data_IF_634288683975
#
_entry.id   IF_634288683975
#
_cell.length_a   1.000
_cell.length_b   1.000
_cell.length_c   1.000
_cell.angle_alpha   90.00
_cell.angle_beta   90.00
_cell.angle_gamma   90.00
#
_symmetry.space_group_name_H-M   'P 1'
#
loop_
_entity.id
_entity.type
_entity.pdbx_description
1 polymer ?
#
# COMPACT_ATOMS: atom_id res chain seq x y z
N UNK A 1 -31.01 -64.60 -3.08
CA UNK A 1 -30.92 -66.35 -3.54
C UNK A 1 -29.49 -66.30 -2.93
N UNK A 2 -29.09 -67.00 -1.83
CA UNK A 2 -28.09 -67.99 -1.66
C UNK A 2 -26.57 -67.29 -1.57
N UNK A 3 -25.68 -67.46 -0.64
CA UNK A 3 -24.81 -67.33 -0.45
C UNK A 3 -24.34 -67.09 0.89
N UNK A 4 -24.22 -68.29 1.91
CA UNK A 4 -23.93 -68.84 3.24
C UNK A 4 -22.16 -68.44 3.51
N UNK A 5 -21.81 -68.34 4.60
CA UNK A 5 -21.16 -68.77 5.44
C UNK A 5 -19.85 -69.36 5.53
N UNK A 6 -18.54 -68.59 6.33
CA UNK A 6 -18.03 -69.92 7.22
C UNK A 6 -17.63 -69.12 8.52
N UNK A 7 -17.77 -69.98 9.76
CA UNK A 7 -17.68 -69.00 10.69
C UNK A 7 -15.90 -69.83 11.23
N UNK A 8 -15.93 -68.87 12.36
CA UNK A 8 -15.28 -69.30 13.68
C UNK A 8 -15.05 -68.69 14.54
N UNK A 9 -15.37 -68.86 15.54
CA UNK A 9 -15.04 -68.24 17.44
C UNK A 9 -14.01 -68.84 18.26
N UNK A 10 -13.46 -67.09 18.60
CA UNK A 10 -12.60 -67.67 19.70
C UNK A 10 -12.75 -66.63 21.09
N UNK A 11 -12.96 -66.28 22.03
CA UNK A 11 -12.68 -65.90 23.13
C UNK A 11 -11.85 -65.37 24.07
N UNK A 12 -12.02 -64.22 24.34
CA UNK A 12 -11.27 -63.50 25.43
C UNK A 12 -10.28 -63.79 26.22
N UNK A 13 -9.25 -63.36 26.24
CA UNK A 13 -8.29 -62.81 27.28
C UNK A 13 -7.98 -61.88 27.65
N UNK A 14 -7.64 -61.26 29.02
CA UNK A 14 -7.69 -59.60 30.00
C UNK A 14 -6.44 -59.72 30.22
N UNK A 15 -5.96 -58.23 29.98
CA UNK A 15 -4.80 -57.42 31.10
C UNK A 15 -3.70 -57.83 30.73
N UNK A 16 -2.52 -57.24 31.08
CA UNK A 16 -2.31 -56.11 31.80
C UNK A 16 -1.54 -54.47 31.09
N UNK A 17 -1.93 -53.14 31.70
CA UNK A 17 -1.64 -51.71 31.12
C UNK A 17 -0.36 -51.32 31.12
N UNK A 18 -0.27 -50.81 30.54
CA UNK A 18 1.09 -49.48 30.77
C UNK A 18 0.73 -47.75 30.82
N UNK A 19 1.69 -47.31 31.28
CA UNK A 19 1.03 -45.60 31.74
C UNK A 19 1.93 -45.11 30.96
N UNK A 20 0.83 -43.58 30.91
CA UNK A 20 0.97 -42.41 29.79
C UNK A 20 2.50 -41.88 30.08
N UNK A 21 3.11 -41.53 29.00
CA UNK A 21 3.84 -40.18 28.36
C UNK A 21 3.81 -39.32 27.63
N UNK A 22 3.02 -38.39 27.80
CA UNK A 22 2.87 -37.48 26.66
C UNK A 22 4.30 -37.00 26.47
N UNK A 23 5.00 -37.17 24.95
CA UNK A 23 6.12 -36.40 24.59
C UNK A 23 5.94 -35.41 23.79
N UNK A 24 6.10 -34.27 24.26
CA UNK A 24 6.18 -32.77 24.22
C UNK A 24 7.31 -32.89 22.85
N UNK A 25 6.77 -33.28 21.61
CA UNK A 25 7.70 -32.20 20.53
C UNK A 25 8.43 -31.12 20.48
N UNK A 26 9.03 -30.41 21.03
CA UNK A 26 9.73 -29.26 21.14
C UNK A 26 10.09 -29.05 18.87
N UNK A 27 9.73 -28.40 18.63
CA UNK A 27 10.01 -28.05 17.15
C UNK A 27 10.94 -26.63 17.22
N UNK A 28 11.89 -26.54 16.68
CA UNK A 28 12.85 -25.60 17.19
C UNK A 28 12.45 -25.16 16.00
N UNK A 29 12.12 -23.79 15.56
CA UNK A 29 12.27 -22.93 14.46
C UNK A 29 13.34 -22.53 14.72
N UNK A 30 14.12 -22.42 13.69
CA UNK A 30 15.75 -21.67 13.59
C UNK A 30 15.19 -21.34 12.06
N UNK A 31 15.06 -19.80 12.55
CA UNK A 31 15.29 -18.82 11.73
C UNK A 31 16.34 -18.29 10.83
N UNK A 32 16.26 -18.75 9.47
CA UNK A 32 17.63 -18.27 8.66
C UNK A 32 16.35 -17.57 7.93
N UNK A 33 15.64 -16.39 7.83
CA UNK A 33 15.01 -15.47 6.68
C UNK A 33 16.25 -15.49 5.89
N UNK A 34 16.44 -16.15 4.63
CA UNK A 34 16.99 -16.01 3.10
C UNK A 34 15.88 -14.76 2.71
N UNK A 35 16.46 -13.59 2.57
CA UNK A 35 16.08 -12.30 1.60
C UNK A 35 16.64 -12.68 0.76
N UNK A 36 15.66 -13.23 -0.33
CA UNK A 36 16.49 -13.29 -1.75
C UNK A 36 16.17 -11.82 -2.20
N UNK A 37 17.79 -10.91 -2.28
CA UNK A 37 18.46 -10.39 -3.13
C UNK A 37 17.44 -9.46 -4.21
N UNK A 38 16.90 -8.65 -3.90
CA UNK A 38 16.56 -7.53 -4.37
C UNK A 38 18.14 -6.96 -5.14
N UNK A 39 18.38 -7.17 -6.57
CA UNK A 39 19.83 -6.64 -6.98
C UNK A 39 19.81 -5.12 -6.98
N UNK A 40 21.06 -4.69 -6.69
CA UNK A 40 21.72 -3.25 -6.72
C UNK A 40 20.73 -2.26 -7.74
N UNK A 41 19.75 -1.65 -7.44
CA UNK A 41 18.80 -0.68 -8.70
C UNK A 41 19.31 0.42 -7.63
N UNK A 42 20.63 0.74 -8.65
CA UNK A 42 21.29 1.92 -8.77
C UNK A 42 19.32 3.05 -9.49
N UNK A 43 19.45 4.01 -8.95
CA UNK A 43 18.07 4.70 -8.75
C UNK A 43 17.70 4.99 -10.78
N UNK A 44 16.48 4.28 -10.64
CA UNK A 44 15.12 4.74 -11.97
C UNK A 44 15.46 6.05 -11.91
N UNK A 45 15.80 6.54 -13.47
CA UNK A 45 15.51 7.72 -13.23
C UNK A 45 14.10 8.36 -13.88
N UNK A 46 13.21 7.91 -13.00
CA UNK A 46 12.11 8.23 -13.35
C UNK A 46 11.64 10.11 -12.56
N UNK A 47 12.38 9.95 -11.83
CA UNK A 47 12.38 11.78 -11.00
C UNK A 47 12.73 13.01 -12.30
N UNK A 48 13.28 12.36 -13.67
CA UNK A 48 14.32 13.42 -14.73
C UNK A 48 13.08 13.23 -15.51
N UNK A 49 12.05 12.40 -16.09
CA UNK A 49 11.40 12.44 -17.36
C UNK A 49 10.12 13.74 -17.54
N UNK A 50 9.95 14.17 -16.09
CA UNK A 50 7.82 14.59 -15.87
C UNK A 50 8.46 16.14 -16.65
N UNK A 51 9.17 16.73 -17.15
CA UNK A 51 9.97 18.16 -17.85
C UNK A 51 9.73 18.23 -19.51
N UNK A 52 9.11 17.55 -20.00
CA UNK A 52 9.15 17.06 -20.77
C UNK A 52 7.93 16.96 -21.73
N UNK A 53 6.63 17.62 -22.08
CA UNK A 53 5.47 17.51 -22.48
C UNK A 53 4.71 18.64 -22.13
N UNK A 54 5.25 19.93 -22.79
CA UNK A 54 4.32 20.77 -22.93
C UNK A 54 5.72 21.43 -23.82
N UNK A 55 4.88 22.06 -24.97
CA UNK A 55 5.00 22.88 -26.05
C UNK A 55 4.87 21.80 -27.42
N UNK A 56 3.51 22.37 -28.20
CA UNK A 56 3.32 22.26 -29.31
C UNK A 56 1.90 22.64 -29.96
N UNK A 57 1.08 23.68 -29.62
CA UNK A 57 0.18 23.97 -30.45
C UNK A 57 0.55 25.16 -30.99
N UNK A 58 0.62 25.56 -32.41
CA UNK A 58 0.71 26.78 -32.91
C UNK A 58 -0.36 26.44 -34.56
N UNK A 59 -1.40 26.71 -34.72
CA UNK A 59 -1.67 27.76 -36.24
C UNK A 59 -1.98 26.58 -37.15
N UNK A 60 -3.30 26.28 -37.16
CA UNK A 60 -4.16 26.87 -38.62
C UNK A 60 -5.34 27.48 -38.57
N UNK A 61 -5.83 28.52 -39.13
CA UNK A 61 -6.97 29.09 -38.98
C UNK A 61 -7.19 29.17 -41.03
N UNK A 62 -8.60 28.52 -41.04
CA UNK A 62 -9.31 29.09 -41.94
C UNK A 62 -10.86 28.30 -41.98
N UNK A 63 -11.85 29.23 -42.45
CA UNK A 63 -13.07 28.90 -42.88
C UNK A 63 -14.14 28.24 -41.89
N UNK A 64 -14.97 29.83 -41.34
CA UNK A 64 -16.44 29.93 -41.62
C UNK A 64 -16.83 28.67 -42.97
N UNK A 65 -18.15 28.74 -41.84
CA UNK A 65 -19.69 28.12 -42.83
C UNK A 65 -20.50 28.21 -41.68
N UNK A 66 -21.43 29.36 -41.79
CA UNK A 66 -22.77 29.17 -41.16
C UNK A 66 -23.66 27.88 -41.32
N UNK A 67 -24.20 27.17 -40.67
CA UNK A 67 -25.74 26.41 -40.82
C UNK A 67 -26.53 26.72 -39.63
N UNK A 68 -27.54 27.34 -39.95
CA UNK A 68 -28.73 27.65 -39.13
C UNK A 68 -29.55 26.38 -39.32
N UNK A 69 -30.17 26.37 -37.36
CA UNK A 69 -31.11 25.84 -37.17
C UNK A 69 -31.15 24.10 -36.69
N UNK A 70 -31.40 23.54 -35.60
CA UNK A 70 -32.18 22.91 -34.50
C UNK A 70 -32.64 23.42 -33.31
N UNK A 71 -32.94 23.61 -32.40
CA UNK A 71 -33.05 23.82 -31.12
C UNK A 71 -32.52 22.65 -29.74
N UNK A 72 -31.89 22.59 -28.76
CA UNK A 72 -32.25 22.55 -27.59
C UNK A 72 -31.56 23.56 -26.55
N UNK A 73 -32.39 23.68 -25.57
CA UNK A 73 -32.57 24.82 -24.61
C UNK A 73 -31.44 24.27 -23.67
N UNK A 74 -30.29 24.71 -23.60
CA UNK A 74 -29.10 23.65 -23.33
C UNK A 74 -29.33 24.42 -21.48
N UNK A 75 -29.60 22.85 -20.84
CA UNK A 75 -29.75 23.42 -19.38
C UNK A 75 -28.53 23.76 -19.12
N UNK A 76 -28.04 24.60 -18.61
CA UNK A 76 -26.89 25.25 -17.46
C UNK A 76 -26.99 24.10 -16.42
N UNK A 77 -26.16 23.06 -16.75
CA UNK A 77 -25.45 22.05 -15.98
C UNK A 77 -24.48 23.25 -15.16
N UNK A 78 -24.60 23.45 -14.33
CA UNK A 78 -23.51 24.17 -13.29
C UNK A 78 -22.55 22.83 -13.16
N UNK A 79 -21.32 22.81 -13.87
CA UNK A 79 -20.33 21.73 -13.43
C UNK A 79 -19.75 22.59 -12.73
N UNK A 80 -20.45 22.27 -11.52
CA UNK A 80 -19.60 22.15 -9.54
C UNK A 80 -18.10 22.63 -9.97
N UNK A 81 -17.46 23.40 -10.32
CA UNK A 81 -16.08 23.37 -9.93
C UNK A 81 -15.08 22.10 -9.41
N UNK A 82 -15.08 20.99 -10.21
CA UNK A 82 -14.07 20.11 -9.45
C UNK A 82 -12.80 20.91 -9.01
N UNK A 83 -12.72 21.12 -8.02
CA UNK A 83 -11.71 21.92 -7.51
C UNK A 83 -10.27 20.86 -8.16
N UNK A 84 -9.50 21.17 -9.12
CA UNK A 84 -8.44 20.43 -9.15
C UNK A 84 -8.14 19.41 -8.66
N UNK A 85 -7.78 18.60 -8.17
CA UNK A 85 -6.68 17.97 -6.82
C UNK A 85 -5.38 18.38 -6.77
N UNK A 86 -4.83 18.48 -5.48
CA UNK A 86 -3.90 19.56 -5.51
C UNK A 86 -2.65 19.02 -5.81
N UNK A 87 -2.75 19.97 -6.82
CA UNK A 87 -1.09 19.78 -7.90
C UNK A 87 0.18 19.61 -7.18
N UNK A 88 0.71 18.90 -7.04
CA UNK A 88 2.10 19.05 -5.54
C UNK A 88 3.22 18.36 -6.93
N UNK A 89 3.67 19.15 -7.11
CA UNK A 89 4.96 18.48 -7.75
C UNK A 89 5.71 18.14 -6.99
N UNK A 90 5.90 16.80 -7.77
CA UNK A 90 7.15 15.51 -7.17
C UNK A 90 8.35 16.15 -6.78
N UNK A 91 8.82 17.11 -7.53
CA UNK A 91 10.02 17.80 -7.34
C UNK A 91 10.22 18.51 -6.16
N UNK A 92 9.27 19.06 -5.47
CA UNK A 92 8.89 19.93 -4.69
C UNK A 92 8.89 19.33 -3.07
N UNK A 93 8.54 17.81 -3.19
CA UNK A 93 8.63 16.68 -2.48
C UNK A 93 9.98 15.95 -1.64
N UNK A 94 10.11 15.79 -0.58
CA UNK A 94 10.92 15.36 0.36
C UNK A 94 11.38 14.11 -0.53
N UNK A 95 12.12 13.51 -1.00
CA UNK A 95 11.89 12.24 -0.59
C UNK A 95 13.59 11.20 -0.99
N UNK A 96 13.05 10.11 -0.50
CA UNK A 96 14.44 9.12 -0.59
C UNK A 96 14.49 7.91 -0.48
N UNK A 97 14.25 6.77 -1.71
CA UNK A 97 13.85 5.80 -1.79
C UNK A 97 14.22 4.58 -0.86
N UNK A 98 13.01 3.60 -0.11
CA UNK A 98 13.51 2.74 0.66
C UNK A 98 13.21 3.26 2.01
N UNK A 99 12.43 4.78 1.88
CA UNK A 99 12.62 5.30 3.22
C UNK A 99 10.70 6.16 3.26
N UNK A 100 9.49 5.12 2.76
CA UNK A 100 8.59 5.41 2.06
C UNK A 100 7.78 5.91 3.66
N UNK A 101 8.03 5.51 4.75
CA UNK A 101 7.89 5.98 6.03
C UNK A 101 8.26 7.71 6.33
N UNK A 102 9.14 7.95 6.07
CA UNK A 102 10.15 8.96 6.64
C UNK A 102 9.45 10.10 5.11
N UNK A 103 9.38 9.69 3.70
CA UNK A 103 8.61 10.46 3.04
C UNK A 103 6.87 10.81 3.14
N UNK A 104 6.86 9.63 3.47
CA UNK A 104 5.28 10.33 3.82
C UNK A 104 4.77 11.29 5.01
N UNK A 105 5.94 10.97 6.10
CA UNK A 105 5.98 11.27 7.37
C UNK A 105 6.17 13.14 7.01
N UNK A 106 7.43 13.42 5.90
CA UNK A 106 7.43 14.52 5.26
C UNK A 106 6.32 15.32 4.50
N UNK A 107 5.46 14.58 3.74
CA UNK A 107 4.21 14.98 3.02
C UNK A 107 3.03 15.05 4.31
N UNK A 108 2.83 14.36 5.14
CA UNK A 108 1.94 14.33 6.02
C UNK A 108 1.57 16.11 6.91
N UNK A 109 3.46 16.89 6.99
CA UNK A 109 3.24 18.26 7.76
C UNK A 109 3.33 19.06 6.61
N UNK A 110 2.80 18.91 4.55
CA UNK A 110 2.66 19.58 3.83
C UNK A 110 1.93 20.97 4.11
N UNK A 111 2.41 22.05 4.06
CA UNK A 111 1.46 23.13 3.89
C UNK A 111 0.57 23.04 2.91
N UNK A 112 0.56 22.39 1.58
CA UNK A 112 -0.64 22.17 0.42
C UNK A 112 -1.51 21.70 0.78
N UNK A 113 -1.28 20.40 1.85
CA UNK A 113 -2.39 19.45 2.06
C UNK A 113 -3.02 19.80 3.31
N UNK A 114 -2.41 20.97 4.87
CA UNK A 114 -2.51 20.74 5.53
C UNK A 114 -3.76 21.15 6.24
N UNK A 115 -5.25 21.28 5.43
CA UNK A 115 -6.19 21.40 6.01
C UNK A 115 -7.14 20.79 5.06
N UNK A 116 -6.23 19.35 4.05
CA UNK A 116 -7.12 18.68 4.37
C UNK A 116 -7.39 17.35 5.16
N UNK A 117 -8.47 16.43 4.61
CA UNK A 117 -8.65 15.36 5.48
C UNK A 117 -7.51 14.49 5.17
N UNK A 118 -6.63 13.85 5.94
CA UNK A 118 -5.49 13.35 5.25
C UNK A 118 -5.68 11.41 7.03
N UNK A 119 -5.01 10.62 5.85
CA UNK A 119 -4.59 9.40 6.51
C UNK A 119 -3.39 8.49 5.83
N UNK A 120 -3.06 7.92 6.94
CA UNK A 120 -1.45 7.55 6.37
C UNK A 120 -1.97 6.14 5.76
N UNK A 121 -2.00 5.23 4.97
CA UNK A 121 -2.06 3.60 5.02
C UNK A 121 -0.45 3.06 5.18
N UNK A 122 -0.43 2.12 5.92
CA UNK A 122 1.14 1.10 6.21
C UNK A 122 0.61 0.09 5.42
N UNK A 123 1.24 -0.46 4.22
CA UNK A 123 0.83 -1.69 3.74
C UNK A 123 1.97 -2.69 4.47
N UNK A 124 1.16 -4.03 5.03
CA UNK A 124 2.03 -4.82 5.06
C UNK A 124 1.38 -6.47 5.08
N UNK A 125 1.78 -7.46 5.42
CA UNK A 125 0.97 -8.81 5.38
C UNK A 125 1.90 -9.39 6.44
N UNK A 126 1.31 -10.59 6.96
CA UNK A 126 2.21 -11.73 8.22
C UNK A 126 3.72 -12.05 7.94
N UNK A 127 3.66 -12.44 6.47
CA UNK A 127 4.82 -12.66 5.77
C UNK A 127 5.50 -11.52 5.57
N UNK A 128 5.96 -10.49 5.99
CA UNK A 128 6.57 -9.41 5.26
C UNK A 128 6.79 -9.52 3.47
N UNK A 129 5.80 -10.08 2.86
CA UNK A 129 5.97 -10.28 1.62
C UNK A 129 4.70 -9.31 0.65
N UNK A 130 4.77 -8.82 0.41
CA UNK A 130 3.78 -7.59 -0.18
C UNK A 130 4.05 -7.47 -1.42
N UNK A 131 3.47 -7.99 -2.45
CA UNK A 131 3.48 -7.52 -3.79
C UNK A 131 2.63 -6.36 -3.97
N UNK A 132 3.63 -5.40 -4.92
CA UNK A 132 2.75 -4.07 -5.33
C UNK A 132 3.12 -4.05 -6.33
N UNK A 133 2.13 -3.71 -7.34
CA UNK A 133 2.20 -3.95 -8.75
C UNK A 133 2.31 -2.02 -9.28
N UNK A 134 2.81 -1.47 -10.52
CA UNK A 134 3.11 -0.01 -10.65
C UNK A 134 4.00 0.32 -9.76
N UNK A 135 5.32 -0.48 -9.78
CA UNK A 135 6.02 0.45 -8.73
C UNK A 135 7.22 0.43 -9.51
N UNK A 136 7.99 1.82 -9.28
CA UNK A 136 9.43 2.30 -10.18
C UNK A 136 10.03 1.40 -9.92
N UNK A 137 10.63 0.51 -8.45
CA UNK A 137 11.23 -0.08 -8.79
C UNK A 137 11.42 -1.72 -9.38
N UNK A 138 10.33 -1.71 -9.82
CA UNK A 138 10.12 -2.49 -10.51
C UNK A 138 10.13 -2.64 -12.37
N UNK A 139 10.62 -4.04 -12.47
CA UNK A 139 10.43 -4.23 -14.50
C UNK A 139 8.67 -3.90 -14.70
N UNK A 140 8.45 -3.11 -15.65
CA UNK A 140 7.42 -2.98 -15.62
C UNK A 140 6.35 -4.28 -16.08
N UNK A 141 5.13 -3.93 -15.47
CA UNK A 141 4.99 -5.32 -15.35
C UNK A 141 4.76 -6.20 -14.45
N UNK A 142 5.82 -6.12 -13.57
CA UNK A 142 5.91 -7.33 -12.68
C UNK A 142 5.90 -6.49 -11.31
N UNK A 143 5.72 -6.61 -10.14
CA UNK A 143 5.28 -6.11 -8.58
C UNK A 143 7.04 -5.76 -8.23
N UNK A 144 6.63 -5.11 -7.04
CA UNK A 144 8.13 -5.22 -5.95
C UNK A 144 7.47 -6.33 -5.02
N UNK A 145 8.09 -6.74 -4.44
CA UNK A 145 8.37 -7.51 -3.27
C UNK A 145 8.85 -6.54 -2.22
N UNK A 146 7.73 -5.85 -1.48
CA UNK A 146 8.00 -5.18 -0.34
C UNK A 146 8.08 -5.82 1.05
N UNK A 147 8.70 -5.68 2.33
CA UNK A 147 8.36 -5.97 3.60
C UNK A 147 7.15 -4.82 4.09
N UNK A 148 7.22 -3.95 4.07
CA UNK A 148 6.49 -2.56 3.81
C UNK A 148 5.74 -1.92 2.89
N UNK A 149 5.46 -0.77 2.67
CA UNK A 149 4.89 0.20 1.85
C UNK A 149 4.23 0.95 2.91
N UNK A 150 4.90 2.43 2.43
CA UNK A 150 3.72 3.36 3.68
C UNK A 150 3.06 4.79 1.90
N UNK A 151 2.36 5.09 2.04
CA UNK A 151 1.46 6.49 1.19
C UNK A 151 0.16 7.11 2.28
N UNK A 152 0.53 7.94 1.55
CA UNK A 152 -1.10 9.32 1.91
C UNK A 152 -2.16 9.21 1.22
N UNK A 153 -3.03 9.36 1.69
CA UNK A 153 -4.64 9.38 1.64
C UNK A 153 -5.35 10.68 1.82
N UNK A 154 -5.55 11.30 0.87
CA UNK A 154 -6.28 12.96 0.90
C UNK A 154 -7.30 13.13 0.54
N UNK A 155 -8.55 13.26 0.76
CA UNK A 155 -9.48 14.50 0.32
C UNK A 155 -9.75 15.81 0.80
N UNK A 156 -9.49 16.64 -0.33
CA UNK A 156 -9.80 18.09 -0.12
C UNK A 156 -11.43 18.41 0.44
N UNK A 157 -12.74 17.81 -0.05
CA UNK A 157 -13.68 18.01 0.40
C UNK A 157 -14.07 17.23 -0.01
N UNK A 158 -15.69 17.26 1.52
CA UNK A 158 -16.45 16.01 1.81
C UNK A 158 -17.29 15.67 0.63
N UNK A 159 -17.02 14.42 0.37
CA UNK A 159 -17.94 13.74 -0.85
C UNK A 159 -16.83 13.50 -2.33
N UNK A 160 -15.66 14.15 -1.91
CA UNK A 160 -14.67 14.31 -3.42
C UNK A 160 -14.23 12.71 -3.13
N UNK A 161 -13.37 12.12 -4.41
CA UNK A 161 -13.17 10.71 -4.23
C UNK A 161 -11.66 11.05 -3.31
N UNK A 162 -11.32 10.04 -2.64
CA UNK A 162 -10.03 10.02 -2.05
C UNK A 162 -8.46 10.06 -3.25
N UNK A 163 -7.30 10.46 -2.81
CA UNK A 163 -6.59 10.54 -3.81
C UNK A 163 -5.15 10.17 -2.94
N UNK A 164 -4.02 9.29 -3.47
CA UNK A 164 -3.35 8.43 -3.14
C UNK A 164 -1.70 9.09 -3.53
N UNK A 165 -0.71 9.39 -2.55
CA UNK A 165 0.30 9.58 -2.68
C UNK A 165 1.23 8.86 -2.51
N UNK A 166 1.33 8.00 -3.80
CA UNK A 166 2.47 7.02 -3.56
C UNK A 166 4.06 7.84 -4.25
N UNK A 167 4.81 7.72 -3.86
CA UNK A 167 6.33 8.19 -4.31
C UNK A 167 7.24 7.13 -5.29
N UNK A 168 6.27 5.70 -4.77
CA UNK A 168 7.01 4.66 -5.51
C UNK A 168 6.28 4.07 -7.14
N UNK A 169 5.28 4.39 -7.11
CA UNK A 169 4.46 4.22 -7.54
C UNK A 169 4.31 5.19 -9.56
N UNK A 170 4.43 4.07 -10.58
CA UNK A 170 4.45 4.75 -11.91
C UNK A 170 3.16 5.29 -12.44
N UNK A 171 1.52 4.81 -11.51
CA UNK A 171 0.59 5.73 -11.86
C UNK A 171 0.68 6.98 -11.35
N UNK A 172 -0.82 8.06 -11.68
CA UNK A 172 -0.50 9.54 -11.56
C UNK A 172 -0.03 9.88 -10.17
N UNK A 173 0.48 10.90 -9.43
CA UNK A 173 0.98 11.50 -8.60
C UNK A 173 -0.18 12.44 -8.33
N UNK A 174 -1.19 12.57 -7.41
CA UNK A 174 -1.73 11.98 -6.92
C UNK A 174 -2.79 10.52 -7.92
N UNK A 175 -3.56 9.69 -7.26
CA UNK A 175 -3.80 9.20 -8.27
C UNK A 175 -5.54 8.82 -7.39
N UNK A 176 -6.38 8.49 -8.03
CA UNK A 176 -7.65 8.39 -7.33
C UNK A 176 -7.33 6.66 -6.26
N UNK A 177 -7.68 6.79 -5.10
CA UNK A 177 -7.96 5.80 -4.28
C UNK A 177 -8.14 4.30 -5.04
N UNK A 178 -9.57 4.41 -5.73
CA UNK A 178 -10.24 3.19 -6.62
C UNK A 178 -9.22 2.54 -7.45
N UNK A 179 -8.38 3.76 -8.41
CA UNK A 179 -7.53 3.64 -9.36
C UNK A 179 -5.84 2.54 -9.02
N UNK A 180 -5.69 3.32 -7.68
CA UNK A 180 -4.60 2.89 -7.29
C UNK A 180 -5.26 1.71 -6.59
N UNK A 181 -5.57 1.34 -6.18
CA UNK A 181 -6.03 -0.21 -5.31
C UNK A 181 -6.01 -1.08 -6.06
N UNK A 182 -6.64 -0.98 -7.16
CA UNK A 182 -7.19 -2.12 -8.38
C UNK A 182 -6.33 -1.86 -9.40
N UNK A 183 -5.04 -1.03 -9.21
CA UNK A 183 -3.66 -1.13 -10.19
C UNK A 183 -2.20 -1.72 -9.74
N UNK A 184 -2.30 -1.83 -8.17
CA UNK A 184 -1.80 -2.03 -7.09
C UNK A 184 -1.35 -3.39 -6.78
N UNK A 185 -2.78 -3.82 -6.68
CA UNK A 185 -3.14 -4.44 -5.74
C UNK A 185 -4.19 -5.74 -7.14
N UNK A 186 -3.78 -5.98 -8.22
CA UNK A 186 -4.39 -6.54 -9.00
C UNK A 186 -5.13 -8.30 -9.17
N UNK A 187 -6.18 -8.63 -9.14
CA UNK A 187 -6.81 -9.85 -8.65
C UNK A 187 -6.47 -10.19 -7.71
N UNK A 188 -6.28 -9.13 -6.33
CA UNK A 188 -6.08 -9.84 -5.36
C UNK A 188 -6.63 -10.68 -3.93
N UNK A 189 -8.01 -10.72 -4.88
CA UNK A 189 -9.57 -11.96 -4.38
C UNK A 189 -8.77 -13.13 -4.16
N UNK A 190 -8.16 -13.24 -5.74
CA UNK A 190 -7.57 -14.80 -6.25
C UNK A 190 -6.26 -15.38 -5.20
N UNK A 191 -5.26 -14.30 -4.97
CA UNK A 191 -4.36 -14.41 -4.05
C UNK A 191 -4.39 -15.35 -2.67
N UNK A 192 -3.24 -15.53 -2.39
CA UNK A 192 -3.24 -16.59 -1.48
C UNK A 192 -3.48 -15.59 0.20
N UNK A 193 -4.20 -16.30 0.82
CA UNK A 193 -4.39 -15.21 2.00
C UNK A 193 -3.24 -14.55 2.86
N UNK A 194 -2.13 -15.33 2.91
CA UNK A 194 -0.74 -14.91 3.59
C UNK A 194 0.18 -13.83 2.98
N UNK A 195 -0.61 -13.42 1.25
CA UNK A 195 0.20 -12.41 0.16
C UNK A 195 -0.98 -11.77 0.27
N UNK A 196 -2.48 -11.29 0.95
CA UNK A 196 -3.32 -10.31 1.19
C UNK A 196 -2.66 -9.17 1.53
N UNK A 197 -2.73 -8.00 1.05
CA UNK A 197 -2.70 -6.37 1.49
C UNK A 197 -3.39 -6.51 2.81
N UNK A 198 -2.42 -6.56 3.54
CA UNK A 198 -3.25 -5.33 5.12
C UNK A 198 -2.75 -4.22 5.26
N UNK A 199 -4.20 -3.58 5.71
CA UNK A 199 -3.86 -1.69 6.00
C UNK A 199 -3.94 -1.29 6.87
N UNK A 200 -2.57 -1.04 7.76
CA UNK A 200 -3.37 -0.11 9.41
C UNK A 200 -3.40 1.43 8.62
N UNK A 201 -4.38 2.30 8.90
CA UNK A 201 -4.81 3.24 8.43
C UNK A 201 -5.03 4.32 9.66
N UNK A 202 -3.81 4.87 9.74
CA UNK A 202 -3.55 5.99 11.14
C UNK A 202 -4.28 7.39 10.61
N UNK A 203 -5.10 8.33 11.75
CA UNK A 203 -4.49 9.59 11.03
C UNK A 203 -3.32 10.35 11.34
N UNK A 204 -3.28 10.99 9.75
CA UNK A 204 -2.15 11.96 9.62
C UNK A 204 -1.42 12.80 11.08
N UNK A 205 -2.06 13.20 11.11
CA UNK A 205 -1.66 14.03 12.54
C UNK A 205 -0.89 12.96 13.31
N UNK A 206 -1.55 12.14 13.55
CA UNK A 206 -1.18 10.99 14.97
C UNK A 206 0.05 10.17 14.17
N UNK A 207 0.34 9.99 13.15
CA UNK A 207 1.00 9.54 12.26
C UNK A 207 2.45 10.39 12.79
N UNK A 208 2.14 11.90 12.55
CA UNK A 208 3.43 13.13 12.36
C UNK A 208 3.51 13.25 13.80
N UNK A 209 2.80 12.87 14.96
CA UNK A 209 2.90 12.88 16.19
C UNK A 209 3.57 11.67 16.94
N UNK A 210 3.39 10.57 16.08
CA UNK A 210 3.83 9.34 16.93
C UNK A 210 5.19 8.70 16.11
N UNK A 211 5.61 8.94 15.10
CA UNK A 211 6.41 8.30 14.18
C UNK A 211 7.47 8.06 15.00
N UNK A 212 8.16 7.34 15.26
CA UNK A 212 9.72 7.64 15.65
C UNK A 212 11.10 6.84 14.83
N UNK A 213 12.09 7.16 13.94
CA UNK A 213 12.70 6.25 13.54
C UNK A 213 13.87 6.59 13.29
N UNK A 214 14.68 5.83 14.23
CA UNK A 214 16.33 5.80 14.40
C UNK A 214 17.15 5.36 13.05
N UNK A 215 15.92 5.07 12.60
CA UNK A 215 17.05 4.58 10.83
C UNK A 215 17.35 2.93 10.67
N UNK A 216 17.22 2.31 12.41
CA UNK A 216 18.52 0.81 12.39
C UNK A 216 17.52 0.27 11.76
N UNK A 217 16.50 -0.15 11.30
CA UNK A 217 16.07 -1.26 10.22
C UNK A 217 16.51 -1.07 9.11
N UNK A 218 17.14 -0.12 8.42
CA UNK A 218 18.01 0.06 7.26
C UNK A 218 19.54 -0.23 7.42
N UNK A 219 20.10 -0.11 8.84
CA UNK A 219 21.77 -0.63 8.89
C UNK A 219 22.33 -1.95 9.23
N UNK A 220 22.98 -2.46 8.94
CA UNK A 220 23.46 -3.65 8.85
C UNK A 220 25.35 -3.63 9.52
N UNK A 221 25.94 -4.67 9.38
CA UNK A 221 27.07 -4.50 9.96
C UNK A 221 28.23 -3.55 8.88
N UNK A 222 27.85 -3.68 8.09
CA UNK A 222 28.45 -3.24 6.62
C UNK A 222 28.43 -1.94 6.48
N UNK A 223 27.52 -1.34 7.25
CA UNK A 223 26.98 0.24 6.74
C UNK A 223 25.05 -0.20 6.71
N UNK A 224 24.85 1.03 5.95
CA UNK A 224 23.13 1.37 4.87
C UNK A 224 23.11 0.35 4.20
N UNK A 225 21.75 -0.23 4.10
CA UNK A 225 21.26 -0.83 3.34
C UNK A 225 20.94 -0.29 1.96
N UNK A 226 20.68 0.66 2.48
CA UNK A 226 19.93 2.00 0.86
C UNK A 226 20.61 3.55 2.06
N UNK A 227 21.62 4.48 1.35
CA UNK A 227 21.82 5.50 1.85
C UNK A 227 20.19 6.24 2.39
N UNK A 228 20.52 6.78 3.60
CA UNK A 228 20.15 7.34 4.60
C UNK A 228 19.31 8.79 3.79
N UNK A 229 18.12 9.02 4.46
CA UNK A 229 17.62 10.68 4.17
C UNK A 229 18.34 11.71 4.53
N UNK A 230 18.74 12.87 3.99
CA UNK A 230 19.62 13.78 4.28
C UNK A 230 19.26 14.56 5.44
N UNK A 231 17.81 14.48 6.22
CA UNK A 231 16.92 15.24 7.16
C UNK A 231 16.90 14.90 8.37
N UNK A 232 16.99 14.50 9.78
CA UNK A 232 17.06 14.30 10.54
C UNK A 232 16.43 13.34 10.72
N UNK A 233 16.62 11.97 11.90
CA UNK A 233 15.93 11.31 12.23
C UNK A 233 14.54 11.34 12.73
N UNK A 234 13.47 10.71 12.68
CA UNK A 234 12.28 11.83 13.26
C UNK A 234 12.42 11.05 14.42
N UNK A 235 11.87 11.92 15.54
CA UNK A 235 11.82 12.17 16.95
C UNK A 235 12.93 11.33 17.75
N UNK A 236 12.59 11.11 19.21
CA UNK A 236 13.99 10.98 19.42
C UNK A 236 14.20 9.38 20.70
N UNK A 237 14.67 8.52 20.00
CA UNK A 237 14.31 7.44 20.80
C UNK A 237 14.55 6.58 20.23
N UNK A 238 14.24 4.96 20.44
CA UNK A 238 14.18 3.92 19.42
C UNK A 238 13.25 3.76 18.41
N UNK A 239 13.42 2.96 17.57
CA UNK A 239 12.49 3.30 16.25
C UNK A 239 11.07 2.52 16.77
N UNK A 240 9.93 2.98 16.53
CA UNK A 240 8.64 2.04 16.85
C UNK A 240 8.08 1.96 15.89
N UNK A 241 8.73 1.53 14.56
CA UNK A 241 8.48 1.46 13.31
C UNK A 241 7.36 -0.02 13.16
N UNK A 242 8.43 -1.36 13.80
CA UNK A 242 7.59 -2.36 13.96
C UNK A 242 6.19 -2.68 14.71
N UNK A 243 5.70 -1.58 15.61
CA UNK A 243 4.47 -1.37 16.28
C UNK A 243 3.51 -0.81 15.07
N UNK A 244 4.11 -0.16 14.41
CA UNK A 244 2.96 0.25 13.12
C UNK A 244 2.94 -1.11 12.13
N UNK A 245 3.76 -1.74 11.75
CA UNK A 245 4.26 -2.69 10.83
C UNK A 245 3.17 -4.24 11.07
N UNK A 246 3.10 -4.12 12.89
CA UNK A 246 3.15 -5.47 13.86
C UNK A 246 1.16 -5.33 13.57
N UNK A 247 0.31 -5.87 13.07
CA UNK A 247 -0.99 -6.02 12.71
C UNK A 247 -1.90 -6.57 14.52
N UNK A 248 -1.06 -7.12 15.03
CA UNK A 248 -1.40 -7.62 16.57
C UNK A 248 -1.22 -6.35 17.82
N UNK A 249 -0.42 -5.64 16.89
CA UNK A 249 -0.52 -4.64 18.21
C UNK A 249 -1.45 -3.60 17.99
N UNK A 250 -2.18 -2.95 19.11
CA UNK A 250 -3.51 -2.19 19.28
C UNK A 250 -2.87 -0.96 19.32
N UNK A 251 -1.32 -0.31 19.39
CA UNK A 251 -0.77 1.05 19.07
C UNK A 251 -1.41 2.02 18.44
N UNK A 252 -2.07 2.11 17.76
CA UNK A 252 -2.71 3.70 16.59
C UNK A 252 -2.72 3.02 15.46
N UNK A 253 -4.18 3.78 14.82
CA UNK A 253 -4.98 3.63 14.03
C UNK A 253 -5.46 2.55 13.87
N UNK A 254 -6.11 2.05 12.48
CA UNK A 254 -7.07 0.75 12.43
C UNK A 254 -6.55 -0.22 11.33
N UNK A 255 -7.09 -1.72 11.74
CA UNK A 255 -6.17 -2.55 10.71
C UNK A 255 -6.94 -2.74 9.98
N UNK A 256 -6.86 -3.12 8.67
CA UNK A 256 -8.14 -2.80 7.65
C UNK A 256 -7.61 -4.19 6.98
N UNK A 257 -8.47 -4.85 5.85
CA UNK A 257 -8.19 -5.59 5.02
C UNK A 257 -9.22 -4.89 3.92
N UNK A 258 -8.22 -5.15 2.75
CA UNK A 258 -8.76 -4.46 1.46
C UNK A 258 -9.85 -3.91 0.96
N UNK A 259 -11.03 -4.90 1.21
CA UNK A 259 -12.56 -4.73 0.93
C UNK A 259 -13.38 -3.40 1.94
N UNK A 260 -12.61 -3.68 3.47
CA UNK A 260 -13.26 -2.72 3.81
C UNK A 260 -12.14 -1.34 4.16
N UNK A 261 -11.16 -1.20 3.61
CA UNK A 261 -10.54 -0.15 2.97
C UNK A 261 -11.59 0.49 1.57
N UNK A 262 -11.96 -0.26 0.58
CA UNK A 262 -12.92 -0.02 -0.01
C UNK A 262 -14.09 0.50 0.57
N UNK A 263 -14.87 0.14 0.92
CA UNK A 263 -16.01 0.26 2.51
C UNK A 263 -15.85 1.74 2.74
N UNK A 264 -14.81 1.82 3.77
CA UNK A 264 -14.28 2.72 4.31
C UNK A 264 -14.22 4.27 2.91
N UNK A 265 -13.30 4.41 1.93
CA UNK A 265 -12.75 5.34 1.22
C UNK A 265 -12.93 5.14 -0.21
N UNK A 266 -13.63 4.13 -0.28
CA UNK A 266 -14.06 3.73 -1.52
C UNK A 266 -14.80 4.64 -2.29
N UNK A 267 -14.81 5.17 -4.03
CA UNK A 267 -15.92 6.29 -4.43
C UNK A 267 -17.24 5.28 -3.89
N UNK A 268 -18.26 6.35 -3.52
CA UNK A 268 -19.77 6.11 -3.36
C UNK A 268 -20.58 6.79 -4.46
N UNK A 269 -21.07 5.19 -5.04
CA UNK A 269 -22.31 5.44 -6.44
C UNK A 269 -23.24 6.28 -5.57
N UNK A 270 -23.56 7.42 -6.41
CA UNK A 270 -24.55 8.31 -5.67
C UNK A 270 -25.80 7.89 -6.95
N UNK A 271 -26.30 6.28 -6.51
CA UNK A 271 -27.83 6.14 -7.06
C UNK A 271 -28.57 6.98 -7.19
#
# INVERSE_FOLDING_TARGET
MAGERCRSTATRARLPGTDRRHRRGTIGYGGAHAVHRIADLSQPACLSSAARCQAEDRSDRTADKQCTGCGVVAALRTLARVTPYRDLPLAACAYTAFYCEENIWQLTGNPALVDDERVVLIITNPTRTCLLWQQCAAVLGQPVVWDYHVVLVVRSVPGQAWQVYDFDTRLAFPSTLDTWLGETFPGCDQWLPDLLPHFRVVPAADFRDRLVSDRSHMKTAGGWRQPPPPWPCIGTGPSNLQRFLDFDDAFIGECLWMEEVLEKFGERSID
#
